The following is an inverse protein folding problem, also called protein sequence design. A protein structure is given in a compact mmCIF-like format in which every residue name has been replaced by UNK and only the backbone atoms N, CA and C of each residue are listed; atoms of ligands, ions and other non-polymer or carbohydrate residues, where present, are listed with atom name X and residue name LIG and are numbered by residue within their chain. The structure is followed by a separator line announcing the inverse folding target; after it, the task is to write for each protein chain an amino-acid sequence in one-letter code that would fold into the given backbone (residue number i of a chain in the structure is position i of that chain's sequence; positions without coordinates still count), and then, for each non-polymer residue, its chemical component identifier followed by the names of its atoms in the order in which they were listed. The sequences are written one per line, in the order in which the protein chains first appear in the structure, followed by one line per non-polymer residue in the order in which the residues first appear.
data_IF_079664027626
#
_entry.id   IF_079664027626
#
_cell.length_a   1.000
_cell.length_b   1.000
_cell.length_c   1.000
_cell.angle_alpha   90.00
_cell.angle_beta   90.00
_cell.angle_gamma   90.00
#
_symmetry.space_group_name_H-M   'P 1'
#
loop_
_entity.id
_entity.type
_entity.pdbx_description
1 polymer ?
#
# COMPACT_ATOMS: atom_id res chain seq x y z
N UNK A 1 4.56 3.22 86.69
CA UNK A 1 3.17 2.85 86.52
C UNK A 1 2.78 2.65 84.95
N UNK A 2 2.11 1.39 84.37
CA UNK A 2 1.82 0.84 83.30
C UNK A 2 1.02 1.78 83.00
N UNK A 3 0.84 1.79 81.34
CA UNK A 3 -0.45 1.68 80.21
C UNK A 3 0.43 0.91 78.85
N UNK A 4 0.37 -0.10 78.46
CA UNK A 4 0.64 -0.78 76.89
C UNK A 4 -0.77 -0.57 76.47
N UNK A 5 0.00 0.40 74.93
CA UNK A 5 -0.77 0.05 74.23
C UNK A 5 -0.36 0.14 72.87
N UNK A 6 -0.74 -1.14 72.17
CA UNK A 6 0.08 -1.80 70.71
C UNK A 6 -0.79 -0.64 69.67
N UNK A 7 0.62 -0.04 69.28
CA UNK A 7 0.24 0.10 67.58
C UNK A 7 0.74 -0.58 66.70
N UNK A 8 -0.39 -0.89 66.08
CA UNK A 8 -0.55 -2.05 64.66
C UNK A 8 0.82 -1.26 63.48
N UNK A 9 1.30 -1.66 63.10
CA UNK A 9 2.40 -1.24 62.04
C UNK A 9 0.88 -1.37 60.97
N UNK A 10 0.46 -0.23 60.22
CA UNK A 10 -0.21 -0.41 58.76
C UNK A 10 0.79 -0.82 57.92
N UNK A 11 0.72 -1.45 56.90
CA UNK A 11 1.55 -1.65 55.79
C UNK A 11 1.48 -0.25 54.92
N UNK A 12 2.73 -0.65 54.45
CA UNK A 12 3.15 0.49 53.63
C UNK A 12 2.79 -0.02 52.07
N UNK A 13 1.62 -0.27 51.69
CA UNK A 13 1.54 -0.32 50.37
C UNK A 13 1.65 0.62 49.62
N UNK A 14 2.61 0.22 49.02
CA UNK A 14 3.42 1.16 47.59
C UNK A 14 2.20 1.31 46.46
N UNK A 15 1.41 2.79 46.23
CA UNK A 15 0.92 3.70 45.71
C UNK A 15 0.80 5.02 45.51
N UNK A 16 2.29 5.49 45.84
CA UNK A 16 2.34 6.89 45.97
C UNK A 16 2.61 7.61 44.10
N UNK A 17 0.97 7.52 43.86
CA UNK A 17 1.09 8.50 42.31
C UNK A 17 1.13 9.90 43.23
N UNK A 18 2.53 10.75 42.84
CA UNK A 18 2.79 11.80 43.24
C UNK A 18 1.94 13.14 43.45
N UNK A 19 1.97 13.61 44.00
CA UNK A 19 0.43 14.84 43.51
C UNK A 19 1.12 16.11 42.96
N UNK A 20 2.26 16.01 42.32
CA UNK A 20 3.05 16.51 41.40
C UNK A 20 2.55 15.73 39.92
N UNK A 21 1.59 14.37 40.04
CA UNK A 21 1.26 14.12 38.50
C UNK A 21 -0.18 14.48 38.46
N UNK A 22 -0.86 15.00 39.65
CA UNK A 22 -2.33 15.35 39.32
C UNK A 22 -1.95 16.87 39.35
N UNK A 23 -1.02 18.26 39.96
CA UNK A 23 -0.80 19.28 39.27
C UNK A 23 -0.33 19.66 37.91
N UNK A 24 0.46 18.63 37.48
CA UNK A 24 0.77 18.51 36.21
C UNK A 24 -0.47 18.05 34.79
N UNK A 25 -1.45 17.52 35.73
CA UNK A 25 -2.90 17.52 34.63
C UNK A 25 -3.94 18.52 35.10
N UNK A 26 -3.45 19.30 36.02
CA UNK A 26 -4.70 20.54 36.63
C UNK A 26 -4.29 21.59 35.40
N UNK A 27 -2.80 22.10 35.39
CA UNK A 27 -1.75 23.24 34.33
C UNK A 27 -1.98 23.01 33.27
N UNK A 28 -2.46 21.79 33.08
CA UNK A 28 -2.38 21.01 31.59
C UNK A 28 -4.08 21.66 30.75
N UNK A 29 -4.87 21.54 31.92
CA UNK A 29 -6.51 21.35 31.56
C UNK A 29 -6.75 22.77 30.93
N UNK A 30 -7.54 22.49 30.07
CA UNK A 30 -7.32 23.58 29.08
C UNK A 30 -8.36 24.60 29.95
N UNK A 31 -8.21 26.13 29.98
CA UNK A 31 -9.07 26.88 30.36
C UNK A 31 -10.03 27.24 29.77
N UNK A 32 -10.39 26.65 28.34
CA UNK A 32 -11.57 27.24 27.62
C UNK A 32 -11.46 26.02 27.08
N UNK A 33 -13.35 25.56 27.35
CA UNK A 33 -13.76 24.32 26.53
C UNK A 33 -14.31 25.02 25.07
N UNK A 34 -13.14 24.64 24.23
CA UNK A 34 -13.60 24.66 22.80
C UNK A 34 -14.99 23.66 22.20
N UNK A 35 -15.89 24.08 21.65
CA UNK A 35 -16.72 23.08 21.00
C UNK A 35 -17.91 23.65 20.22
N UNK A 36 -17.67 23.12 18.77
CA UNK A 36 -18.66 23.30 18.03
C UNK A 36 -20.06 22.26 17.53
N UNK A 37 -20.66 23.18 17.02
CA UNK A 37 -21.93 22.45 17.12
C UNK A 37 -22.31 21.81 15.62
N UNK A 38 -23.10 20.53 15.28
CA UNK A 38 -23.53 20.20 13.76
C UNK A 38 -24.43 20.74 13.38
N UNK A 39 -24.42 21.44 12.10
CA UNK A 39 -25.03 22.40 11.43
C UNK A 39 -26.20 21.56 10.31
N UNK A 40 -25.58 20.27 9.73
CA UNK A 40 -25.88 19.22 8.86
C UNK A 40 -25.47 18.62 8.48
N UNK A 41 -25.67 17.52 7.81
CA UNK A 41 -25.63 16.10 7.22
C UNK A 41 -25.81 16.24 5.96
N UNK A 42 -24.82 15.50 5.05
CA UNK A 42 -24.84 15.35 3.74
C UNK A 42 -23.92 14.28 3.28
N UNK A 43 -24.35 13.39 2.64
CA UNK A 43 -24.14 12.26 3.01
C UNK A 43 -22.97 11.85 3.97
N UNK A 44 -21.59 11.67 3.79
CA UNK A 44 -20.79 11.04 4.92
C UNK A 44 -19.86 12.01 5.36
N UNK A 45 -20.72 13.81 4.69
CA UNK A 45 -20.07 15.00 5.11
C UNK A 45 -20.70 15.51 6.34
N UNK A 46 -20.72 15.80 7.16
CA UNK A 46 -20.84 16.61 8.21
C UNK A 46 -20.23 18.47 8.57
N UNK A 47 -21.42 18.85 8.58
CA UNK A 47 -21.05 20.53 8.53
C UNK A 47 -21.03 21.39 9.83
N UNK A 48 -20.02 21.80 10.66
CA UNK A 48 -20.42 21.80 11.59
C UNK A 48 -19.73 23.61 11.86
N UNK A 49 -19.65 24.48 12.89
CA UNK A 49 -18.97 25.56 13.00
C UNK A 49 -17.66 25.05 13.80
N UNK A 50 -16.70 25.92 13.23
CA UNK A 50 -15.38 25.96 13.73
C UNK A 50 -15.23 26.18 15.07
N UNK A 51 -14.51 25.28 16.15
CA UNK A 51 -14.29 25.95 17.72
C UNK A 51 -12.66 26.05 17.78
N UNK A 52 -11.57 26.37 16.53
CA UNK A 52 -10.20 26.62 15.94
C UNK A 52 -9.90 25.16 15.40
N UNK A 53 -10.00 23.99 14.87
CA UNK A 53 -9.83 23.08 13.95
C UNK A 53 -9.38 23.62 13.14
N UNK A 54 -8.04 23.08 12.24
CA UNK A 54 -7.52 23.17 11.08
C UNK A 54 -7.98 21.75 10.41
N UNK A 55 -7.77 21.89 8.47
CA UNK A 55 -7.53 21.03 7.88
C UNK A 55 -6.54 19.65 8.33
N UNK A 56 -6.81 18.49 8.48
CA UNK A 56 -5.99 17.48 8.64
C UNK A 56 -6.32 17.41 10.14
N UNK A 57 -6.78 18.21 11.11
CA UNK A 57 -7.42 18.20 12.42
C UNK A 57 -7.98 17.04 12.47
N UNK A 58 -7.95 16.50 13.36
CA UNK A 58 -8.83 15.24 14.47
C UNK A 58 -9.52 15.97 15.27
N UNK A 59 -11.15 15.00 15.38
CA UNK A 59 -11.96 15.85 16.08
C UNK A 59 -13.28 14.22 16.59
N UNK A 60 -13.57 15.13 17.68
CA UNK A 60 -15.04 13.70 18.01
C UNK A 60 -16.20 14.97 17.91
N UNK A 61 -17.09 14.05 17.22
CA UNK A 61 -18.22 14.14 17.58
C UNK A 61 -19.12 13.26 18.08
N UNK A 62 -19.32 14.30 19.42
CA UNK A 62 -20.35 13.89 20.83
C UNK A 62 -21.69 13.63 20.37
N UNK A 63 -22.09 12.91 20.60
CA UNK A 63 -24.03 12.89 20.64
C UNK A 63 -24.70 12.63 22.51
N UNK A 64 -25.14 14.04 22.49
CA UNK A 64 -25.49 14.07 23.94
C UNK A 64 -26.83 13.22 24.71
N UNK A 65 -26.98 12.82 23.18
CA UNK A 65 -28.58 11.84 23.30
C UNK A 65 -28.87 10.12 24.06
N UNK A 66 -27.17 9.50 23.85
CA UNK A 66 -26.85 8.55 24.05
C UNK A 66 -25.29 8.61 24.56
N UNK A 67 -24.80 9.48 24.68
CA UNK A 67 -23.38 8.96 24.53
C UNK A 67 -22.48 8.93 23.74
N UNK A 68 -22.93 8.99 22.71
CA UNK A 68 -21.95 8.22 21.44
C UNK A 68 -20.81 9.10 20.94
N UNK A 69 -19.79 8.76 20.51
CA UNK A 69 -18.58 9.34 20.04
C UNK A 69 -18.09 8.73 18.55
N UNK A 70 -17.64 10.02 17.80
CA UNK A 70 -17.27 9.23 16.81
C UNK A 70 -16.04 9.90 16.37
N UNK A 71 -14.72 9.85 16.48
CA UNK A 71 -13.67 10.24 15.34
C UNK A 71 -13.71 10.74 14.43
N UNK A 72 -13.50 12.06 13.92
CA UNK A 72 -13.89 12.25 12.70
C UNK A 72 -12.55 13.25 12.22
N UNK A 73 -12.18 13.62 11.09
CA UNK A 73 -11.33 14.54 10.56
C UNK A 73 -11.74 15.84 9.70
N UNK A 74 -11.08 17.29 10.20
CA UNK A 74 -11.46 18.32 9.22
C UNK A 74 -11.26 17.99 7.88
N UNK A 75 -11.94 18.12 6.54
CA UNK A 75 -10.96 17.71 5.57
C UNK A 75 -11.37 19.12 4.95
N UNK A 76 -11.68 20.02 5.28
CA UNK A 76 -12.01 21.56 4.52
C UNK A 76 -12.85 22.71 4.94
N UNK A 77 -12.80 24.10 4.51
CA UNK A 77 -14.08 24.66 5.10
C UNK A 77 -14.42 25.35 3.97
N UNK A 78 -15.63 25.87 4.01
CA UNK A 78 -16.43 26.07 3.16
C UNK A 78 -17.55 26.84 3.50
N UNK A 79 -17.17 29.22 3.23
CA UNK A 79 -17.51 30.07 3.82
C UNK A 79 -17.03 30.11 5.03
N UNK A 80 -18.36 30.35 6.15
CA UNK A 80 -18.26 30.20 7.59
C UNK A 80 -18.09 28.52 8.28
N UNK A 81 -18.53 27.55 7.46
CA UNK A 81 -18.60 26.39 7.77
C UNK A 81 -17.28 25.55 7.70
N UNK A 82 -17.11 24.58 9.03
CA UNK A 82 -15.68 23.73 9.19
C UNK A 82 -16.74 22.26 8.29
N UNK A 83 -16.18 21.63 6.98
CA UNK A 83 -16.28 20.26 6.77
C UNK A 83 -15.74 19.15 7.88
N UNK A 84 -16.47 18.22 8.22
CA UNK A 84 -16.04 16.80 8.89
C UNK A 84 -16.36 16.43 8.38
N UNK A 85 -15.27 15.04 8.43
CA UNK A 85 -15.87 13.31 7.78
C UNK A 85 -15.35 12.75 8.81
N UNK A 86 -16.59 11.47 9.87
CA UNK A 86 -16.68 10.91 10.63
C UNK A 86 -15.91 9.38 9.79
N UNK A 87 -14.94 8.94 10.98
CA UNK A 87 -14.23 7.82 10.83
C UNK A 87 -15.28 6.20 11.00
N UNK A 88 -16.38 6.69 10.93
CA UNK A 88 -17.58 5.56 10.86
C UNK A 88 -19.02 6.29 10.46
N UNK A 89 -19.61 5.80 10.30
CA UNK A 89 -21.25 5.44 9.49
C UNK A 89 -22.00 7.01 10.09
N UNK A 90 -22.45 7.92 9.55
CA UNK A 90 -22.90 9.02 9.95
C UNK A 90 -24.45 8.49 11.02
N UNK A 91 -24.85 7.72 11.00
CA UNK A 91 -26.18 7.15 11.90
C UNK A 91 -25.69 7.41 13.24
N UNK A 92 -26.96 8.60 13.42
CA UNK A 92 -27.10 9.09 14.45
C UNK A 92 -26.45 10.09 15.00
N UNK A 93 -25.82 11.13 13.68
CA UNK A 93 -25.17 12.06 14.25
C UNK A 93 -26.10 13.03 13.58
N UNK A 94 -26.19 14.45 14.37
CA UNK A 94 -27.40 15.70 13.30
C UNK A 94 -27.27 17.03 14.55
N UNK A 95 -28.12 17.79 14.23
CA UNK A 95 -27.71 19.34 14.56
C UNK A 95 -27.46 18.93 16.42
N UNK A 96 -27.85 18.25 16.60
CA UNK A 96 -27.82 18.19 18.16
C UNK A 96 -26.41 17.90 18.89
N UNK A 97 -25.10 16.92 18.09
CA UNK A 97 -24.34 16.77 18.19
C UNK A 97 -23.10 18.00 18.28
N UNK A 98 -22.33 17.78 19.25
CA UNK A 98 -20.85 18.61 19.44
C UNK A 98 -19.90 18.34 18.75
N UNK A 99 -18.86 19.36 18.28
CA UNK A 99 -17.90 18.82 17.70
C UNK A 99 -16.63 19.13 18.91
N UNK A 100 -15.96 18.23 19.29
CA UNK A 100 -14.85 18.49 20.12
C UNK A 100 -13.63 18.65 19.47
N UNK A 101 -12.67 19.95 19.26
CA UNK A 101 -11.23 19.50 18.79
C UNK A 101 -10.34 18.35 19.99
N UNK A 102 -9.71 16.96 18.70
CA UNK A 102 -8.51 16.69 19.83
C UNK A 102 -7.00 17.69 19.12
N UNK A 103 -6.98 18.30 20.26
CA UNK A 103 -5.52 18.43 20.40
C UNK A 103 -3.76 18.32 19.86
N UNK A 104 -3.87 16.49 19.51
CA UNK A 104 -3.24 16.22 18.77
C UNK A 104 -3.29 16.07 17.02
N UNK A 105 -2.56 15.97 16.35
CA UNK A 105 -2.43 16.02 15.25
C UNK A 105 -2.99 14.07 14.92
N UNK A 106 -3.58 13.86 13.72
CA UNK A 106 -3.69 12.38 13.20
C UNK A 106 -2.04 11.58 13.92
N UNK A 107 -2.38 10.58 14.91
CA UNK A 107 -1.88 9.91 15.06
C UNK A 107 -2.19 8.26 14.79
N UNK A 108 -0.91 6.83 14.84
CA UNK A 108 -1.19 5.98 14.13
C UNK A 108 -0.22 5.32 15.60
N UNK A 109 -0.86 4.01 16.04
CA UNK A 109 -0.11 3.40 16.84
C UNK A 109 0.74 2.31 16.09
N UNK A 110 1.89 2.20 16.53
CA UNK A 110 2.63 1.01 15.89
C UNK A 110 3.81 0.08 16.45
N UNK A 111 3.95 -0.84 16.43
CA UNK A 111 5.19 -1.93 16.65
C UNK A 111 5.09 -3.23 16.70
N UNK A 112 5.77 -4.08 16.95
CA UNK A 112 6.05 -5.72 16.46
C UNK A 112 4.77 -6.65 16.42
N UNK A 113 3.69 -6.06 17.55
CA UNK A 113 2.69 -7.29 17.86
C UNK A 113 1.74 -6.48 16.84
N UNK A 114 2.07 -6.26 15.56
CA UNK A 114 0.74 -6.14 14.30
C UNK A 114 1.21 -6.85 13.88
N UNK A 115 2.30 -7.20 13.68
CA UNK A 115 2.92 -8.87 12.99
C UNK A 115 1.74 -9.94 12.61
N UNK A 116 1.74 -10.28 11.54
CA UNK A 116 0.52 -11.49 11.80
C UNK A 116 -0.98 -11.21 11.82
N UNK A 117 -0.92 -9.85 12.26
CA UNK A 117 -2.09 -9.57 12.61
C UNK A 117 -3.54 -8.89 11.17
N UNK A 118 -4.56 -8.72 11.21
CA UNK A 118 -5.65 -8.22 10.13
C UNK A 118 -6.14 -7.28 11.07
N UNK A 119 -6.07 -5.88 10.45
CA UNK A 119 -6.65 -4.78 11.77
C UNK A 119 -7.16 -3.82 10.17
N UNK A 120 -8.26 -2.58 10.22
CA UNK A 120 -9.09 -1.78 10.56
C UNK A 120 -7.95 -0.69 10.20
N UNK A 121 -7.72 0.62 9.88
CA UNK A 121 -7.07 1.48 9.34
C UNK A 121 -7.10 2.81 10.56
N UNK A 122 -8.17 1.67 11.67
CA UNK A 122 -7.82 2.62 13.25
C UNK A 122 -7.19 1.73 14.26
N UNK A 123 -6.73 0.54 13.64
CA UNK A 123 -6.20 -0.16 14.16
C UNK A 123 -6.98 -1.53 15.39
N UNK A 124 -8.31 -1.21 14.75
CA UNK A 124 -8.98 -2.68 15.45
C UNK A 124 -8.84 -3.62 14.82
N UNK A 125 -8.70 -4.73 15.81
CA UNK A 125 -8.22 -6.09 15.29
C UNK A 125 -9.82 -6.60 13.96
N UNK A 126 -9.37 -7.27 13.00
CA UNK A 126 -10.90 -8.08 12.39
C UNK A 126 -10.18 -9.47 12.35
N UNK A 127 -9.20 -10.27 13.11
CA UNK A 127 -8.62 -11.33 13.01
C UNK A 127 -9.30 -12.46 13.71
N UNK A 128 -10.01 -11.15 14.78
CA UNK A 128 -10.29 -12.30 16.87
C UNK A 128 -9.47 -12.66 17.32
N UNK A 129 -8.36 -12.00 16.96
CA UNK A 129 -7.27 -12.69 18.09
C UNK A 129 -7.08 -11.26 19.49
N UNK A 130 -7.80 -10.53 19.28
CA UNK A 130 -8.07 -10.10 20.08
C UNK A 130 -7.66 -8.88 20.17
N UNK A 131 -7.06 -7.73 21.49
CA UNK A 131 -6.57 -6.46 21.12
C UNK A 131 -4.68 -6.48 21.00
N UNK A 132 -4.23 -5.45 20.70
CA UNK A 132 -3.35 -5.35 20.27
C UNK A 132 -2.70 -4.01 21.04
N UNK A 133 -1.30 -4.56 21.75
CA UNK A 133 -0.48 -3.66 22.51
C UNK A 133 0.76 -2.91 21.80
N UNK A 134 -0.07 -1.80 21.78
CA UNK A 134 1.03 -0.56 21.02
C UNK A 134 1.67 0.48 21.39
N UNK A 135 2.51 0.17 22.10
CA UNK A 135 2.70 1.31 23.02
C UNK A 135 3.36 2.58 22.79
N UNK A 136 3.96 2.75 21.51
CA UNK A 136 4.41 4.12 19.92
C UNK A 136 3.37 4.60 19.64
N UNK A 137 3.58 5.66 19.28
CA UNK A 137 2.31 6.44 17.97
C UNK A 137 3.39 7.10 17.10
N UNK A 138 2.89 7.28 15.82
CA UNK A 138 3.48 7.79 15.23
C UNK A 138 2.89 8.70 14.70
N UNK A 139 3.14 9.90 13.14
CA UNK A 139 2.09 10.43 13.03
C UNK A 139 1.61 10.30 11.53
N UNK A 140 0.49 10.13 11.57
CA UNK A 140 -0.12 9.54 10.10
C UNK A 140 0.65 10.11 9.00
N UNK A 141 0.44 11.84 8.90
CA UNK A 141 1.13 12.66 7.66
C UNK A 141 2.34 13.25 8.37
N UNK A 142 3.20 12.82 8.40
CA UNK A 142 4.29 13.31 8.57
C UNK A 142 5.36 14.39 7.55
N UNK A 143 6.26 15.20 7.68
CA UNK A 143 7.14 15.57 7.41
C UNK A 143 7.70 14.94 5.76
N UNK A 144 7.50 15.66 4.71
CA UNK A 144 8.41 14.82 3.18
C UNK A 144 9.57 15.05 3.74
N UNK A 145 10.82 13.63 3.42
CA UNK A 145 11.65 13.12 3.61
C UNK A 145 12.59 14.47 2.57
N UNK A 146 13.67 14.83 3.36
CA UNK A 146 14.28 15.62 1.54
C UNK A 146 14.98 14.53 0.70
N UNK A 147 14.88 14.53 -0.38
CA UNK A 147 14.62 13.52 -1.33
C UNK A 147 16.13 13.43 -1.30
N UNK A 148 16.93 14.91 -1.00
CA UNK A 148 18.58 14.75 -1.24
C UNK A 148 19.46 13.55 -0.30
N UNK A 149 18.37 12.87 0.40
CA UNK A 149 18.68 12.54 2.00
C UNK A 149 18.64 10.87 2.05
N UNK A 150 17.77 10.45 0.12
CA UNK A 150 17.67 8.99 0.21
C UNK A 150 18.89 8.31 -0.54
N UNK A 151 19.54 7.42 0.12
CA UNK A 151 20.37 6.60 -0.41
C UNK A 151 19.77 6.10 -1.89
N UNK A 152 20.87 5.78 -2.74
CA UNK A 152 20.67 5.13 -4.00
C UNK A 152 20.21 3.94 -3.92
N UNK A 153 19.16 3.21 -5.21
CA UNK A 153 18.83 1.61 -4.99
C UNK A 153 20.30 1.27 -5.92
N UNK A 154 20.59 0.32 -5.14
CA UNK A 154 21.70 -0.93 -5.57
C UNK A 154 21.57 -1.89 -5.21
N UNK A 155 20.62 -2.27 -4.68
CA UNK A 155 20.50 -3.99 -3.68
C UNK A 155 19.12 -4.09 -4.76
N UNK A 156 19.21 -5.80 -5.15
CA UNK A 156 17.88 -6.21 -5.78
C UNK A 156 17.01 -6.36 -4.65
N UNK A 157 16.14 -6.49 -4.87
CA UNK A 157 14.92 -7.36 -4.01
C UNK A 157 14.48 -8.60 -4.93
N UNK A 158 14.57 -9.97 -4.39
CA UNK A 158 14.08 -11.10 -4.32
C UNK A 158 12.50 -11.02 -4.40
N UNK A 159 11.61 -11.03 -4.97
CA UNK A 159 10.03 -11.35 -4.71
C UNK A 159 10.05 -12.79 -5.30
N UNK A 160 10.41 -13.35 -5.76
CA UNK A 160 10.39 -14.97 -5.58
C UNK A 160 9.15 -15.60 -6.93
N UNK A 161 9.63 -14.35 -7.96
CA UNK A 161 8.74 -13.98 -9.30
C UNK A 161 9.52 -14.48 -10.52
N UNK A 162 10.23 -15.36 -11.16
CA UNK A 162 10.64 -15.63 -12.47
C UNK A 162 10.78 -14.99 -13.39
N UNK A 163 9.82 -13.96 -14.06
CA UNK A 163 9.96 -13.25 -15.02
C UNK A 163 9.91 -11.28 -14.34
N UNK A 164 9.66 -11.34 -12.90
CA UNK A 164 9.95 -10.21 -12.84
C UNK A 164 11.53 -10.44 -11.76
N UNK A 165 11.81 -11.46 -11.27
CA UNK A 165 13.40 -11.21 -10.81
C UNK A 165 14.40 -11.64 -12.25
N UNK A 166 14.00 -11.53 -13.19
CA UNK A 166 14.66 -11.78 -14.26
C UNK A 166 14.68 -10.83 -15.43
N UNK A 167 13.01 -10.00 -15.30
CA UNK A 167 13.84 -9.03 -16.86
C UNK A 167 12.95 -7.66 -16.40
N UNK A 168 12.58 -7.74 -14.90
CA UNK A 168 11.56 -6.27 -14.22
C UNK A 168 12.37 -6.24 -13.16
N UNK A 169 13.62 -6.91 -13.10
CA UNK A 169 14.23 -7.20 -11.16
C UNK A 169 13.73 -5.43 -10.46
N UNK A 170 13.57 -6.00 -9.45
CA UNK A 170 13.23 -5.01 -8.32
C UNK A 170 14.27 -4.66 -7.36
N UNK A 171 14.05 -3.09 -7.05
CA UNK A 171 15.14 -2.81 -5.86
C UNK A 171 14.58 -2.68 -5.01
N UNK A 172 15.64 -2.63 -3.81
CA UNK A 172 15.45 -1.94 -2.61
C UNK A 172 14.47 -0.69 -1.97
N UNK A 173 13.75 -0.34 -1.81
CA UNK A 173 13.46 0.96 -1.86
C UNK A 173 12.48 1.36 -3.31
N UNK A 174 12.11 0.84 -4.34
CA UNK A 174 11.56 0.92 -5.30
C UNK A 174 10.15 0.87 -4.97
N UNK A 175 9.56 1.98 -5.98
CA UNK A 175 8.40 2.30 -6.29
C UNK A 175 7.57 1.57 -7.65
N UNK A 176 7.17 0.58 -7.70
CA UNK A 176 6.30 0.16 -8.78
C UNK A 176 5.04 -0.19 -8.98
N UNK A 177 4.52 0.43 -10.05
CA UNK A 177 3.41 -0.03 -10.23
C UNK A 177 2.99 -1.58 -10.52
N UNK A 178 1.67 -1.89 -10.53
CA UNK A 178 1.02 -2.95 -11.07
C UNK A 178 -0.37 -2.80 -11.53
N UNK A 179 -0.47 -2.74 -13.02
CA UNK A 179 -1.79 -2.48 -13.82
C UNK A 179 -2.38 -3.33 -14.42
N UNK A 180 -3.17 -3.59 -13.72
CA UNK A 180 -4.45 -4.63 -14.00
C UNK A 180 -5.89 -4.68 -14.09
N UNK A 181 -6.29 -5.68 -15.19
CA UNK A 181 -7.70 -5.72 -15.54
C UNK A 181 -8.11 -6.59 -14.27
N UNK A 182 -9.60 -6.54 -13.92
CA UNK A 182 -10.30 -8.16 -13.35
C UNK A 182 -10.00 -9.55 -13.91
N UNK A 183 -9.86 -9.97 -12.81
CA UNK A 183 -9.17 -11.86 -13.45
C UNK A 183 -8.24 -12.34 -13.96
N UNK A 184 -7.37 -11.61 -14.12
CA UNK A 184 -5.56 -11.79 -14.98
C UNK A 184 -4.84 -12.32 -13.52
N UNK A 185 -5.24 -12.32 -12.56
CA UNK A 185 -4.20 -12.77 -11.44
C UNK A 185 -3.65 -11.47 -10.09
N UNK A 186 -3.95 -10.90 -10.65
CA UNK A 186 -3.44 -9.66 -9.40
C UNK A 186 -2.97 -10.17 -8.01
N UNK A 187 -4.25 -10.38 -7.54
CA UNK A 187 -4.31 -11.05 -6.19
C UNK A 187 -3.38 -12.57 -5.66
N UNK A 188 -3.24 -12.57 -7.01
CA UNK A 188 -2.39 -14.10 -6.55
C UNK A 188 -0.65 -13.74 -6.99
N UNK A 189 -0.51 -12.67 -7.78
CA UNK A 189 0.71 -12.23 -7.71
C UNK A 189 1.28 -11.68 -6.83
N UNK A 190 0.45 -10.93 -6.21
CA UNK A 190 0.46 -9.88 -4.71
C UNK A 190 1.06 -11.38 -3.64
N UNK A 191 0.26 -12.15 -3.69
CA UNK A 191 0.10 -13.04 -2.65
C UNK A 191 1.35 -13.81 -2.77
N UNK A 192 2.04 -14.19 -4.04
CA UNK A 192 3.32 -14.97 -4.81
C UNK A 192 4.14 -14.24 -3.57
N UNK A 193 4.41 -12.91 -4.40
CA UNK A 193 5.68 -11.92 -3.39
C UNK A 193 5.57 -11.91 -2.47
N UNK A 194 4.47 -11.21 -1.87
CA UNK A 194 4.40 -11.55 -0.15
C UNK A 194 4.90 -12.61 0.31
N UNK A 195 5.10 -13.89 0.27
CA UNK A 195 4.97 -15.24 0.33
C UNK A 195 6.44 -15.81 0.02
N UNK A 196 7.37 -15.22 -0.89
CA UNK A 196 8.54 -15.66 -1.44
C UNK A 196 9.22 -14.60 -1.39
N UNK A 197 8.75 -13.23 -1.29
CA UNK A 197 9.80 -11.96 -1.02
C UNK A 197 10.91 -12.61 0.36
N UNK A 198 12.52 -11.62 -0.12
CA UNK A 198 13.16 -12.05 0.81
C UNK A 198 13.00 -10.59 1.39
N UNK A 199 12.16 -9.67 1.53
CA UNK A 199 12.21 -8.65 2.57
C UNK A 199 11.51 -9.14 3.69
N UNK A 200 11.97 -7.95 5.24
CA UNK A 200 11.73 -9.21 6.31
C UNK A 200 10.43 -8.35 6.79
N UNK A 201 9.73 -8.02 6.45
CA UNK A 201 8.29 -7.63 6.81
C UNK A 201 7.31 -7.09 5.44
N UNK A 202 6.14 -7.65 5.62
CA UNK A 202 5.32 -7.16 4.44
C UNK A 202 4.10 -6.73 5.21
N UNK A 203 3.82 -5.50 3.94
CA UNK A 203 2.81 -4.46 4.91
C UNK A 203 1.99 -4.44 3.59
N UNK A 204 0.38 -4.60 3.72
CA UNK A 204 -0.06 -5.16 2.63
C UNK A 204 -1.56 -4.48 3.01
N UNK A 205 -2.24 -3.00 2.33
CA UNK A 205 -2.99 -2.41 2.03
C UNK A 205 -4.16 -2.88 1.52
N UNK A 206 -5.76 -3.16 1.79
CA UNK A 206 -6.71 -3.70 0.89
C UNK A 206 -7.80 -3.17 1.24
N UNK A 207 -7.59 -1.60 0.08
CA UNK A 207 -8.51 -1.00 -0.14
C UNK A 207 -9.63 -0.93 -0.91
N UNK A 208 -10.85 -0.98 -0.49
CA UNK A 208 -12.17 -0.62 -1.02
C UNK A 208 -12.67 -1.71 -1.91
N UNK A 209 -11.76 -3.14 -1.13
CA UNK A 209 -12.11 -4.96 -1.92
C UNK A 209 -13.34 -5.35 -0.81
N UNK A 210 -13.97 -6.29 -1.59
CA UNK A 210 -14.85 -6.78 -1.07
C UNK A 210 -15.00 -7.96 0.05
N UNK A 211 -15.51 -7.73 1.07
CA UNK A 211 -15.16 -8.56 2.44
C UNK A 211 -14.60 -9.87 2.19
N UNK A 212 -15.26 -10.74 0.58
CA UNK A 212 -14.87 -12.03 0.62
C UNK A 212 -13.60 -12.13 -0.46
N UNK A 213 -13.19 -10.86 -0.94
CA UNK A 213 -11.74 -11.14 -1.51
C UNK A 213 -10.97 -10.91 -0.71
N UNK A 214 -10.90 -10.42 0.56
CA UNK A 214 -10.33 -10.11 1.52
C UNK A 214 -10.10 -11.03 2.14
N UNK A 215 -10.84 -11.77 2.60
CA UNK A 215 -10.55 -13.60 2.81
C UNK A 215 -9.86 -14.24 2.51
N UNK A 216 -10.51 -14.54 1.00
CA UNK A 216 -9.70 -15.17 -0.20
C UNK A 216 -8.31 -14.90 -0.11
N UNK A 217 -7.84 -13.54 -0.56
CA UNK A 217 -6.35 -12.79 -0.32
C UNK A 217 -5.70 -13.97 1.19
N UNK A 218 -6.16 -13.57 1.91
CA UNK A 218 -5.95 -13.79 3.73
C UNK A 218 -5.27 -15.35 3.40
N UNK A 219 -6.70 -16.13 3.24
CA UNK A 219 -6.99 -17.77 3.27
C UNK A 219 -6.24 -18.33 2.56
N UNK A 220 -6.29 -17.91 1.04
CA UNK A 220 -5.85 -18.55 -0.27
C UNK A 220 -4.82 -18.54 -0.83
N UNK A 221 -4.90 -16.93 -0.96
CA UNK A 221 -3.69 -16.82 -1.51
C UNK A 221 -2.03 -16.56 -0.43
N UNK A 222 -2.25 -15.83 0.38
CA UNK A 222 -1.08 -15.07 1.31
C UNK A 222 -0.74 -16.67 1.95
N UNK A 223 -2.11 -17.29 3.02
CA UNK A 223 -1.96 -18.14 3.40
C UNK A 223 -0.79 -18.14 5.19
N UNK A 224 -0.92 -18.84 6.22
CA UNK A 224 -0.54 -18.89 7.25
C UNK A 224 1.07 -18.95 7.66
N UNK A 225 2.08 -19.19 6.28
CA UNK A 225 3.11 -18.55 6.02
C UNK A 225 3.73 -17.35 5.60
N UNK A 226 2.69 -16.75 5.11
CA UNK A 226 3.08 -15.47 4.38
C UNK A 226 2.09 -14.78 5.57
N UNK A 227 1.21 -14.70 6.67
CA UNK A 227 0.74 -13.81 7.10
C UNK A 227 2.02 -13.67 8.46
N UNK A 228 2.43 -14.61 9.31
CA UNK A 228 3.62 -14.54 9.84
C UNK A 228 4.56 -13.48 10.00
N UNK A 229 4.70 -13.09 8.74
CA UNK A 229 5.92 -11.81 8.39
C UNK A 229 4.60 -10.91 7.99
N UNK A 230 3.36 -10.80 7.69
CA UNK A 230 2.81 -9.58 7.37
C UNK A 230 1.41 -8.88 8.15
N UNK A 231 1.49 -7.59 8.07
CA UNK A 231 0.55 -6.96 8.83
C UNK A 231 -0.97 -6.32 7.21
N UNK A 232 -1.76 -6.81 7.61
CA UNK A 232 -3.10 -6.44 6.76
C UNK A 232 -3.59 -5.53 7.29
N UNK A 233 -3.41 -4.25 6.77
CA UNK A 233 -4.61 -3.56 6.87
C UNK A 233 -6.00 -3.37 6.25
N UNK A 234 -7.03 -3.31 6.35
CA UNK A 234 -8.27 -3.69 5.16
C UNK A 234 -9.23 -2.66 5.81
N UNK A 235 -9.80 -1.62 4.60
CA UNK A 235 -10.98 -0.69 4.49
C UNK A 235 -11.53 -1.59 3.14
N UNK A 236 -13.00 -1.81 3.42
CA UNK A 236 -13.54 -2.31 2.35
C UNK A 236 -14.67 -1.52 1.71
N UNK A 237 -15.21 -1.77 0.29
CA UNK A 237 -15.86 -0.86 -0.14
C UNK A 237 -17.34 -0.25 0.41
N UNK A 238 -17.75 -0.99 1.67
CA UNK A 238 -19.05 -0.36 2.47
C UNK A 238 -18.31 0.64 3.36
N UNK A 239 -17.63 1.11 3.41
CA UNK A 239 -16.68 1.84 4.88
C UNK A 239 -16.61 3.42 4.27
N UNK A 240 -17.26 4.05 5.34
CA UNK A 240 -16.48 5.41 4.46
C UNK A 240 -15.55 6.13 3.69
N UNK A 241 -15.69 6.92 2.89
CA UNK A 241 -14.25 7.32 2.29
C UNK A 241 -13.40 8.02 3.06
N UNK A 242 -13.30 8.26 3.76
CA UNK A 242 -12.00 8.92 4.63
C UNK A 242 -11.22 7.61 5.36
N UNK A 243 -12.86 6.24 5.48
CA UNK A 243 -11.36 5.00 5.85
C UNK A 243 -10.85 4.24 4.99
N UNK A 244 -11.41 4.52 3.87
CA UNK A 244 -10.30 3.88 2.88
C UNK A 244 -9.37 4.70 2.56
N UNK A 245 -9.66 6.33 2.73
CA UNK A 245 -7.89 7.07 2.17
C UNK A 245 -7.04 6.57 3.09
N UNK A 246 -7.72 6.73 4.26
CA UNK A 246 -6.73 6.77 5.85
C UNK A 246 -5.68 5.05 5.33
N UNK A 247 -6.60 4.04 5.21
CA UNK A 247 -5.54 2.28 4.93
C UNK A 247 -4.33 2.96 4.14
N UNK A 248 -4.38 3.51 3.44
CA UNK A 248 -3.54 3.69 2.57
C UNK A 248 -1.91 4.77 3.38
N UNK A 249 -2.14 5.62 3.95
CA UNK A 249 -1.97 6.38 4.47
C UNK A 249 -1.31 5.50 6.21
N UNK A 250 -1.92 4.84 6.55
CA UNK A 250 -1.59 4.33 8.02
C UNK A 250 -0.89 3.04 7.29
N UNK A 251 -0.96 2.25 6.45
CA UNK A 251 -0.13 1.31 5.83
C UNK A 251 1.29 1.78 5.56
N UNK A 252 1.37 2.80 4.84
CA UNK A 252 2.58 3.48 4.70
C UNK A 252 3.17 3.75 6.30
N UNK A 253 2.19 4.39 7.00
CA UNK A 253 3.22 4.83 8.43
C UNK A 253 3.38 3.65 9.02
N UNK A 254 2.42 2.71 9.44
CA UNK A 254 3.48 1.60 9.82
C UNK A 254 4.76 0.91 9.30
N UNK A 255 4.64 1.00 7.42
CA UNK A 255 5.67 0.52 6.94
C UNK A 255 7.20 1.19 7.20
N UNK A 256 6.99 2.91 7.50
CA UNK A 256 8.08 3.72 8.12
C UNK A 256 8.37 3.07 9.22
N UNK A 257 7.14 3.44 10.09
CA UNK A 257 8.19 2.04 11.32
C UNK A 257 8.68 1.73 11.41
N UNK A 258 8.47 0.18 10.36
CA UNK A 258 9.44 -1.33 10.42
C UNK A 258 10.89 -0.54 9.28
N UNK A 259 10.77 0.28 8.69
CA UNK A 259 12.18 0.45 7.98
C UNK A 259 13.20 1.22 8.87
N UNK A 260 12.52 2.49 9.92
CA UNK A 260 13.00 3.42 11.09
C UNK A 260 13.66 2.38 11.90
N UNK A 261 13.12 1.16 12.07
CA UNK A 261 13.92 -0.14 12.91
C UNK A 261 14.91 -1.12 12.09
N UNK A 262 15.45 -0.38 10.20
CA UNK A 262 16.55 -1.07 10.10
C UNK A 262 16.07 -2.39 9.28
N UNK A 263 14.74 -2.07 8.92
CA UNK A 263 13.83 -3.32 8.29
C UNK A 263 13.60 -2.88 6.97
N UNK A 264 14.00 -4.02 5.80
CA UNK A 264 13.18 -3.86 4.67
C UNK A 264 11.92 -4.33 4.73
N UNK A 265 10.91 -3.52 4.12
CA UNK A 265 9.39 -3.85 4.05
C UNK A 265 8.88 -3.92 2.17
N UNK A 266 8.44 -4.69 2.06
CA UNK A 266 7.02 -5.06 0.62
C UNK A 266 6.26 -4.01 1.57
N UNK A 267 6.13 -2.97 1.01
CA UNK A 267 4.61 -2.45 1.09
C UNK A 267 3.84 -2.65 -0.16
N UNK A 268 3.29 -3.57 -0.14
CA UNK A 268 1.91 -4.01 -0.94
C UNK A 268 0.69 -3.07 -0.95
N UNK A 269 -0.02 -2.06 -2.15
CA UNK A 269 -1.25 -1.58 -1.84
C UNK A 269 -2.33 -2.00 -2.56
N UNK A 270 -3.05 -2.26 -2.36
CA UNK A 270 -4.66 -2.67 -3.38
C UNK A 270 -6.05 -2.10 -2.94
N UNK A 271 -6.14 -0.58 -3.60
CA UNK A 271 -5.47 -0.46 -4.80
C UNK A 271 -5.82 1.23 -4.76
N UNK A 272 -4.28 1.82 -5.49
CA UNK A 272 -4.49 2.72 -5.47
C UNK A 272 -5.54 3.36 -6.48
N UNK A 273 -6.54 3.07 -7.03
CA UNK A 273 -7.46 3.16 -8.21
C UNK A 273 -8.84 3.38 -7.00
N UNK A 274 -8.66 2.62 -5.73
CA UNK A 274 -9.73 2.55 -4.75
C UNK A 274 -9.47 3.57 -3.56
N UNK A 275 -7.86 4.11 -3.53
CA UNK A 275 -7.66 5.41 -2.80
C UNK A 275 -7.68 6.56 -3.45
N UNK A 276 -7.71 6.82 -4.91
CA UNK A 276 -8.19 8.04 -5.57
C UNK A 276 -9.86 7.74 -5.68
N UNK A 277 -10.05 6.91 -5.92
CA UNK A 277 -11.89 6.86 -5.97
C UNK A 277 -12.29 7.28 -4.71
N UNK A 278 -11.33 7.03 -3.62
CA UNK A 278 -12.48 7.09 -1.73
C UNK A 278 -11.66 9.05 -1.87
N UNK A 279 -10.84 9.45 -2.49
CA UNK A 279 -10.33 10.93 -2.55
C UNK A 279 -11.24 11.97 -3.28
N UNK A 280 -11.68 11.35 -4.24
CA UNK A 280 -13.02 11.84 -5.20
C UNK A 280 -13.85 11.89 -4.70
N UNK A 281 -14.51 11.24 -4.18
CA UNK A 281 -15.99 11.49 -3.23
C UNK A 281 -15.51 12.31 -2.04
N UNK A 282 -14.68 12.28 -1.19
CA UNK A 282 -14.62 13.50 -0.21
C UNK A 282 -14.20 14.50 -1.40
N UNK A 283 -13.42 14.73 -2.10
CA UNK A 283 -13.12 16.23 -2.74
C UNK A 283 -14.68 16.69 -3.37
N UNK A 284 -15.42 16.07 -3.85
CA UNK A 284 -16.38 16.01 -4.76
C UNK A 284 -17.62 16.45 -3.25
N UNK A 285 -17.98 15.81 -2.69
CA UNK A 285 -18.45 16.25 -1.16
C UNK A 285 -18.12 17.72 -0.61
N UNK A 286 -16.84 17.79 -0.48
CA UNK A 286 -16.46 19.51 0.37
C UNK A 286 -16.64 20.20 -1.08
N UNK A 287 -16.49 19.78 -2.28
CA UNK A 287 -17.58 20.82 -3.22
C UNK A 287 -16.08 21.63 -4.40
N UNK A 288 -15.17 20.34 -4.19
CA UNK A 288 -13.99 20.59 -5.29
C UNK A 288 -14.74 20.59 -6.90
N UNK A 289 -14.38 21.09 -8.25
CA UNK A 289 -14.80 20.58 -9.44
C UNK A 289 -14.32 19.26 -9.72
N UNK A 290 -15.12 18.49 -11.21
CA UNK A 290 -14.16 17.24 -10.97
C UNK A 290 -13.64 18.03 -12.54
N UNK A 291 -12.56 18.06 -12.72
CA UNK A 291 -11.53 17.82 -13.47
C UNK A 291 -11.44 16.98 -14.50
N UNK A 292 -10.23 16.13 -14.81
CA UNK A 292 -9.64 15.00 -15.30
C UNK A 292 -10.40 13.97 -14.93
N UNK A 293 -11.32 13.75 -16.12
CA UNK A 293 -12.20 12.57 -16.11
C UNK A 293 -13.17 12.49 -14.87
N UNK A 294 -14.01 13.22 -14.20
CA UNK A 294 -14.33 13.24 -13.04
C UNK A 294 -13.35 13.44 -11.44
N UNK A 295 -12.21 12.96 -12.10
CA UNK A 295 -11.11 13.30 -10.55
C UNK A 295 -10.93 15.24 -10.03
N UNK A 296 -11.20 15.08 -9.11
CA UNK A 296 -10.86 16.29 -8.62
C UNK A 296 -9.15 16.72 -8.84
N UNK A 297 -8.55 17.42 -8.47
CA UNK A 297 -7.39 18.14 -8.57
C UNK A 297 -6.55 17.57 -7.34
N UNK A 298 -7.32 17.67 -6.04
CA UNK A 298 -6.92 16.98 -5.16
C UNK A 298 -6.19 15.50 -4.93
N UNK A 299 -6.51 14.87 -5.52
CA UNK A 299 -6.59 13.15 -6.23
C UNK A 299 -5.19 13.27 -7.13
N UNK A 300 -4.87 14.00 -7.67
CA UNK A 300 -3.62 14.15 -8.24
C UNK A 300 -2.57 14.48 -7.62
N UNK A 301 -2.88 15.92 -6.24
CA UNK A 301 -2.22 16.18 -5.70
C UNK A 301 -1.79 15.08 -4.47
N UNK A 302 -2.25 14.43 -4.00
CA UNK A 302 -2.59 13.59 -2.76
C UNK A 302 -1.35 12.48 -3.38
N UNK A 303 -1.63 11.93 -4.58
CA UNK A 303 -1.03 10.63 -5.25
C UNK A 303 0.67 11.35 -4.92
N UNK A 304 1.13 11.80 -5.28
CA UNK A 304 2.74 12.10 -5.26
C UNK A 304 2.94 11.91 -3.31
N UNK A 305 2.25 12.66 -3.10
CA UNK A 305 2.33 13.00 -1.45
C UNK A 305 2.14 11.34 -0.94
N UNK A 306 1.75 10.53 -1.14
CA UNK A 306 1.61 9.13 -0.34
C UNK A 306 2.94 8.04 -1.28
N UNK A 307 2.73 8.42 -2.42
CA UNK A 307 3.90 7.25 -2.73
C UNK A 307 5.40 7.44 -2.69
N UNK A 308 5.81 9.07 -2.62
CA UNK A 308 6.73 8.81 -1.72
C UNK A 308 7.83 9.21 -1.00
N UNK A 309 6.42 8.97 -0.12
CA UNK A 309 6.44 8.04 1.36
C UNK A 309 7.37 6.72 1.16
N UNK A 310 7.21 6.06 0.39
CA UNK A 310 8.31 4.82 0.28
C UNK A 310 9.10 5.08 -0.26
N UNK A 311 10.28 4.50 -0.18
CA UNK A 311 11.99 4.42 -0.01
C UNK A 311 12.93 3.97 0.80
N UNK A 312 13.99 4.41 -0.07
CA UNK A 312 15.21 4.30 1.49
C UNK A 312 15.21 5.85 1.56
N UNK A 313 15.99 5.34 3.02
CA UNK A 313 16.66 6.55 3.85
C UNK A 313 18.13 7.03 3.94
N UNK A 314 18.12 7.83 4.98
CA UNK A 314 19.42 7.71 5.90
C UNK A 314 19.63 6.77 6.98
N UNK A 315 20.33 5.94 5.84
CA UNK A 315 20.60 4.79 7.20
C UNK A 315 19.80 3.08 6.67
N UNK A 316 19.88 2.26 7.39
CA UNK A 316 19.59 0.70 6.76
C UNK A 316 17.96 0.71 7.10
N UNK A 317 17.71 -0.30 6.16
CA UNK A 317 15.98 -0.38 5.81
C UNK A 317 15.64 0.44 4.87
N UNK A 318 14.48 -0.09 4.01
CA UNK A 318 13.85 0.00 3.01
C UNK A 318 12.58 -0.05 2.88
N UNK A 319 11.55 0.87 1.67
CA UNK A 319 10.38 0.57 1.95
C UNK A 319 10.12 0.33 0.16
N UNK A 320 9.71 -1.17 -0.49
CA UNK A 320 9.86 -1.13 -1.71
C UNK A 320 7.95 -1.09 -1.36
N UNK A 321 7.61 -0.26 -2.57
CA UNK A 321 6.30 -0.23 -2.56
C UNK A 321 5.58 -0.58 -4.21
N UNK A 322 4.70 -2.27 -4.16
CA UNK A 322 3.73 -2.08 -4.98
C UNK A 322 2.22 -1.78 -5.11
N UNK A 323 2.26 -0.88 -5.71
CA UNK A 323 1.45 -0.08 -6.24
C UNK A 323 0.42 -0.29 -7.55
N UNK A 324 -1.21 -1.38 -6.96
CA UNK A 324 -1.96 -1.84 -8.38
C UNK A 324 -2.77 -0.72 -8.16
N UNK A 325 -2.95 -1.14 -9.20
CA UNK A 325 -4.11 -0.23 -10.26
C UNK A 325 -4.86 -0.95 -11.39
N UNK A 326 -5.73 -0.36 -10.75
CA UNK A 326 -7.50 -1.34 -11.30
C UNK A 326 -7.60 -0.51 -12.96
N UNK A 327 -7.00 -1.46 -13.80
CA UNK A 327 -7.43 -0.94 -15.18
C UNK A 327 -8.76 -0.84 -15.96
N UNK A 328 -9.43 -0.71 -16.15
CA UNK A 328 -10.29 -1.00 -16.88
C UNK A 328 -10.65 -0.85 -18.38
N UNK A 329 -10.71 -2.54 -18.34
CA UNK A 329 -11.03 -2.55 -20.33
C UNK A 329 -9.56 -2.55 -21.27
N UNK A 330 -8.49 -2.72 -20.43
CA UNK A 330 -7.21 -2.18 -20.84
C UNK A 330 -7.11 -0.44 -21.45
N UNK A 331 -8.25 0.62 -20.67
CA UNK A 331 -7.69 1.51 -21.59
C UNK A 331 -6.58 1.94 -20.60
N UNK A 332 -6.15 2.49 -22.28
CA UNK A 332 -4.78 3.17 -21.91
C UNK A 332 -4.44 4.27 -21.42
N UNK A 333 -5.78 5.51 -21.49
CA UNK A 333 -6.08 6.39 -21.14
C UNK A 333 -6.39 6.81 -19.71
N UNK A 334 -6.41 5.58 -19.00
CA UNK A 334 -7.24 5.48 -17.46
C UNK A 334 -5.70 7.11 -16.75
N UNK A 335 -6.59 8.09 -15.83
CA UNK A 335 -5.96 9.22 -15.65
C UNK A 335 -4.96 8.72 -14.28
N UNK A 336 -5.51 7.49 -13.75
CA UNK A 336 -4.66 7.51 -12.57
C UNK A 336 -3.51 6.42 -12.81
N UNK A 337 -3.51 5.54 -13.73
CA UNK A 337 -2.95 4.59 -14.79
C UNK A 337 -1.73 5.62 -14.95
N UNK A 338 -1.61 6.53 -15.76
CA UNK A 338 -1.06 8.12 -16.27
C UNK A 338 -0.04 8.36 -15.24
N UNK A 339 -1.11 8.75 -13.79
CA UNK A 339 -0.43 9.73 -13.01
C UNK A 339 0.66 8.65 -12.16
N UNK A 340 0.35 7.28 -11.88
CA UNK A 340 1.30 6.48 -11.37
C UNK A 340 2.35 6.13 -12.02
N UNK A 341 2.13 5.84 -13.89
CA UNK A 341 3.65 6.05 -14.42
C UNK A 341 4.61 6.94 -14.21
N UNK A 342 3.61 8.29 -14.44
CA UNK A 342 4.92 9.60 -14.03
C UNK A 342 5.00 9.18 -13.14
N UNK A 343 4.71 8.53 -11.38
CA UNK A 343 5.53 9.04 -10.39
C UNK A 343 6.42 7.89 -10.16
N UNK A 344 6.00 6.93 -10.47
CA UNK A 344 6.94 5.29 -9.85
C UNK A 344 7.61 5.11 -10.60
N UNK A 345 8.66 4.41 -10.08
CA UNK A 345 10.35 4.20 -10.92
C UNK A 345 9.75 2.93 -11.34
N UNK A 346 9.18 2.61 -11.92
CA UNK A 346 8.76 1.09 -12.92
C UNK A 346 7.19 0.55 -12.62
N UNK A 347 6.84 -0.05 -13.37
CA UNK A 347 5.63 -1.07 -13.51
C UNK A 347 5.57 -2.17 -14.20
N UNK A 348 4.51 -2.94 -13.83
CA UNK A 348 4.12 -4.50 -14.87
C UNK A 348 3.17 -4.48 -14.86
N UNK A 349 2.91 -4.93 -15.93
CA UNK A 349 1.55 -4.73 -16.78
C UNK A 349 0.93 -6.33 -16.59
N UNK A 350 0.10 -6.69 -16.23
CA UNK A 350 -0.75 -7.57 -16.09
C UNK A 350 -2.19 -8.02 -17.74
N UNK A 351 -1.31 -8.68 -18.49
CA UNK A 351 -1.88 -8.54 -19.59
C UNK A 351 -3.49 -10.09 -19.61
N UNK A 352 -4.05 -9.69 -20.52
CA UNK A 352 -6.05 -9.99 -20.56
C UNK A 352 -5.24 -11.38 -21.19
N UNK A 353 -4.66 -11.20 -22.64
CA UNK A 353 -4.16 -11.90 -23.85
C UNK A 353 -3.72 -13.43 -23.02
N UNK A 354 -2.60 -13.16 -22.20
CA UNK A 354 -1.51 -14.16 -21.38
C UNK A 354 -2.47 -14.77 -20.28
N UNK A 355 -3.29 -14.07 -20.18
CA UNK A 355 -3.97 -14.85 -18.41
C UNK A 355 -4.83 -16.06 -19.63
N UNK A 356 -5.84 -15.32 -19.89
CA UNK A 356 -6.82 -16.30 -21.56
C UNK A 356 -5.88 -17.60 -22.00
N UNK A 357 -5.07 -17.38 -22.20
CA UNK A 357 -3.86 -18.26 -22.90
C UNK A 357 -3.64 -19.43 -21.67
N UNK A 358 -3.78 -19.14 -20.51
CA UNK A 358 -3.42 -20.10 -19.53
C UNK A 358 -2.15 -19.23 -18.73
N UNK A 359 -1.39 -18.63 -19.32
CA UNK A 359 -0.02 -18.04 -18.75
C UNK A 359 0.31 -17.30 -17.76
N UNK A 360 0.59 -18.42 -16.47
CA UNK A 360 0.58 -17.36 -14.98
C UNK A 360 1.82 -17.09 -14.43
N UNK A 361 2.35 -16.44 -13.92
CA UNK A 361 1.76 -14.82 -13.72
C UNK A 361 1.66 -13.99 -15.28
N UNK A 362 0.78 -13.80 -15.52
CA UNK A 362 0.16 -12.62 -16.73
C UNK A 362 0.82 -11.41 -17.37
N UNK A 363 2.75 -11.46 -16.88
CA UNK A 363 3.57 -10.22 -16.87
C UNK A 363 3.27 -10.29 -18.45
N UNK A 364 2.98 -9.08 -19.00
CA UNK A 364 3.55 -8.58 -20.26
C UNK A 364 4.90 -8.08 -20.44
N UNK A 365 6.12 -8.69 -20.34
CA UNK A 365 7.56 -7.78 -20.48
C UNK A 365 7.86 -6.91 -20.97
N UNK A 366 6.99 -7.09 -22.27
CA UNK A 366 7.35 -5.95 -23.94
C UNK A 366 7.03 -4.47 -22.83
N UNK A 367 5.43 -4.18 -22.43
CA UNK A 367 5.21 -3.50 -22.16
C UNK A 367 5.12 -3.11 -20.48
N UNK A 368 6.05 -3.55 -19.63
CA UNK A 368 6.67 -3.80 -18.61
C UNK A 368 7.81 -3.26 -18.52
N UNK A 369 8.13 -2.30 -17.00
CA UNK A 369 9.55 -1.75 -17.34
C UNK A 369 10.07 -1.62 -15.38
N UNK A 370 11.41 -2.06 -15.29
CA UNK A 370 11.83 -1.47 -14.08
C UNK A 370 13.00 -0.55 -14.64
N UNK A 371 12.89 0.62 -13.91
CA UNK A 371 14.02 1.73 -14.38
C UNK A 371 15.07 1.39 -13.79
N UNK A 372 15.29 0.73 -12.29
CA UNK A 372 16.37 0.64 -11.50
C UNK A 372 17.17 -0.47 -11.93
N UNK A 373 16.16 -1.71 -12.75
CA UNK A 373 16.85 -2.78 -13.02
C UNK A 373 18.37 -2.87 -13.73
N UNK A 374 18.78 -1.83 -14.12
CA UNK A 374 20.27 -1.70 -14.31
C UNK A 374 21.07 -1.64 -13.35
N UNK A 375 20.75 -0.99 -12.41
CA UNK A 375 21.64 -0.42 -10.87
C UNK A 375 21.66 -1.73 -9.84
N UNK A 376 20.42 -2.64 -10.13
CA UNK A 376 20.96 -3.64 -9.05
C UNK A 376 20.64 -5.20 -9.52
N UNK A 377 21.49 -5.46 -11.05
CA UNK A 377 21.49 -6.73 -11.68
C UNK A 377 22.41 -6.78 -12.18
N UNK A 378 23.54 -7.78 -12.13
CA UNK A 378 24.64 -7.90 -12.83
C UNK A 378 24.68 -7.15 -14.27
N UNK A 379 25.93 -6.87 -15.47
CA UNK A 379 26.12 -7.03 -16.48
C UNK A 379 25.66 -7.87 -17.32
N UNK A 380 25.81 -9.55 -16.99
CA UNK A 380 25.69 -10.79 -17.51
C UNK A 380 24.01 -10.72 -17.81
N UNK A 381 23.34 -11.01 -16.32
CA UNK A 381 22.17 -10.56 -16.27
C UNK A 381 21.29 -9.73 -17.33
N UNK A 382 21.81 -8.60 -17.16
CA UNK A 382 20.65 -7.29 -18.08
C UNK A 382 20.87 -7.66 -19.44
N UNK A 383 22.27 -8.07 -20.22
CA UNK A 383 22.55 -8.43 -21.77
C UNK A 383 21.43 -9.71 -21.68
N UNK A 384 21.21 -10.79 -20.64
CA UNK A 384 20.30 -11.96 -21.34
C UNK A 384 18.78 -11.84 -20.77
N UNK A 385 18.47 -10.69 -20.10
CA UNK A 385 17.55 -10.02 -20.03
C UNK A 385 16.85 -8.82 -21.57
N UNK A 386 17.84 -8.41 -21.90
CA UNK A 386 17.63 -7.59 -23.19
C UNK A 386 17.62 -8.80 -24.48
N UNK A 387 18.34 -9.94 -24.43
CA UNK A 387 17.83 -10.88 -25.43
C UNK A 387 16.49 -11.31 -25.28
N UNK A 388 16.30 -11.68 -24.25
CA UNK A 388 14.63 -12.23 -23.71
C UNK A 388 13.70 -11.31 -24.87
N UNK A 389 14.11 -9.59 -24.00
CA UNK A 389 13.28 -8.92 -24.87
C UNK A 389 12.62 -8.80 -26.26
N UNK A 390 14.08 -8.67 -26.93
CA UNK A 390 14.12 -8.85 -28.20
C UNK A 390 13.34 -9.78 -29.07
N UNK A 391 14.00 -11.37 -28.50
CA UNK A 391 13.49 -12.39 -29.03
C UNK A 391 12.06 -12.58 -28.77
N UNK A 392 11.61 -12.07 -27.97
CA UNK A 392 9.84 -11.75 -27.61
C UNK A 392 9.61 -10.97 -28.79
N UNK A 393 9.91 -9.74 -28.87
CA UNK A 393 9.42 -9.36 -29.49
C UNK A 393 9.03 -9.64 -30.62
N UNK A 394 9.91 -9.80 -31.54
CA UNK A 394 10.55 -10.44 -33.25
C UNK A 394 9.58 -11.26 -32.88
N UNK A 395 9.33 -12.55 -32.25
CA UNK A 395 8.43 -13.58 -32.06
C UNK A 395 6.81 -12.66 -32.34
N UNK A 396 6.75 -11.76 -31.16
CA UNK A 396 4.92 -11.06 -31.69
C UNK A 396 4.87 -10.45 -32.75
N UNK A 397 5.68 -9.70 -33.14
CA UNK A 397 5.87 -9.38 -34.72
C UNK A 397 5.16 -10.28 -35.86
N UNK A 398 6.09 -11.53 -35.63
CA UNK A 398 5.49 -12.45 -36.70
C UNK A 398 4.71 -13.52 -36.57
N UNK A 399 4.28 -13.55 -35.27
CA UNK A 399 3.27 -14.15 -34.37
C UNK A 399 2.39 -14.60 -35.61
N UNK A 400 1.22 -13.75 -36.30
CA UNK A 400 0.27 -13.94 -37.10
C UNK A 400 0.64 -14.49 -38.28
N UNK A 401 1.70 -14.46 -39.09
CA UNK A 401 2.55 -15.17 -40.13
C UNK A 401 2.74 -16.24 -39.87
N UNK A 402 3.35 -16.73 -38.62
CA UNK A 402 3.85 -17.91 -38.12
C UNK A 402 2.29 -18.83 -37.80
N UNK A 403 1.33 -18.66 -37.22
CA UNK A 403 0.37 -18.98 -37.26
C UNK A 403 -0.67 -19.28 -38.53
N UNK A 404 -0.63 -18.57 -39.60
CA UNK A 404 -1.31 -19.29 -40.88
C UNK A 404 -0.20 -19.90 -41.64
N UNK A 405 0.81 -20.15 -41.49
CA UNK A 405 2.13 -21.18 -41.51
C UNK A 405 2.07 -20.39 -43.25
N UNK A 406 2.57 -18.86 -43.11
CA UNK A 406 3.11 -17.32 -44.26
C UNK A 406 4.70 -17.87 -43.94
N UNK A 407 4.93 -18.25 -42.86
CA UNK A 407 6.67 -18.04 -42.20
C UNK A 407 7.27 -19.16 -43.01
N UNK A 408 8.20 -18.62 -44.00
CA UNK A 408 8.94 -19.76 -44.74
C UNK A 408 10.15 -20.28 -43.59
N UNK A 409 10.77 -21.02 -43.00
CA UNK A 409 11.85 -21.18 -41.54
C UNK A 409 13.11 -20.89 -42.94
N UNK A 410 14.39 -19.85 -42.32
CA UNK A 410 15.25 -19.63 -42.83
C UNK A 410 15.24 -18.51 -43.58
N UNK A 411 14.19 -17.99 -43.75
CA UNK A 411 13.96 -16.45 -44.30
C UNK A 411 14.67 -15.15 -43.96
N UNK A 412 14.45 -15.57 -42.35
CA UNK A 412 15.03 -14.08 -41.53
C UNK A 412 15.59 -15.00 -39.65
N UNK A 413 16.79 -15.01 -39.93
CA UNK A 413 17.76 -15.24 -38.73
C UNK A 413 17.18 -15.33 -37.53
N UNK A 414 16.43 -14.03 -37.43
CA UNK A 414 15.84 -13.32 -36.10
C UNK A 414 14.66 -14.03 -36.23
N UNK A 415 13.76 -14.36 -36.82
CA UNK A 415 12.18 -14.84 -36.67
C UNK A 415 12.57 -16.27 -36.29
N UNK A 416 13.52 -17.12 -37.16
CA UNK A 416 13.88 -18.45 -37.11
C UNK A 416 14.61 -18.79 -35.43
N UNK A 417 15.17 -17.65 -34.54
CA UNK A 417 15.86 -17.86 -33.55
C UNK A 417 14.67 -17.59 -32.70
N UNK A 418 14.02 -16.49 -32.92
CA UNK A 418 12.59 -16.57 -32.07
C UNK A 418 11.76 -17.34 -32.13
N UNK A 419 11.52 -18.44 -32.97
CA UNK A 419 10.86 -19.77 -32.99
C UNK A 419 11.31 -21.05 -32.43
N UNK A 420 13.04 -21.12 -32.43
CA UNK A 420 13.36 -22.06 -31.90
C UNK A 420 13.34 -21.38 -29.90
N UNK A 421 13.06 -20.27 -29.94
CA UNK A 421 13.45 -19.91 -28.07
C UNK A 421 12.24 -20.03 -27.34
N UNK A 422 11.00 -19.63 -28.05
CA UNK A 422 9.60 -19.53 -27.72
C UNK A 422 8.53 -20.51 -27.08
N UNK A 423 9.27 -21.83 -27.31
CA UNK A 423 8.76 -22.44 -26.15
C UNK A 423 9.12 -22.60 -24.78
N UNK A 424 10.54 -22.34 -24.98
CA UNK A 424 11.58 -22.36 -23.63
C UNK A 424 11.25 -20.98 -22.69
N UNK A 425 11.02 -19.79 -23.34
CA UNK A 425 10.64 -18.80 -23.06
C UNK A 425 9.18 -18.87 -22.37
N UNK A 426 8.35 -19.95 -22.91
CA UNK A 426 7.07 -19.99 -22.41
C UNK A 426 7.12 -20.78 -21.09
N UNK A 427 8.03 -21.69 -21.36
CA UNK A 427 7.71 -22.53 -20.15
C UNK A 427 8.63 -21.98 -18.97
N UNK A 428 9.51 -20.65 -19.19
CA UNK A 428 10.43 -20.27 -18.48
C UNK A 428 9.12 -18.93 -17.27
N UNK A 429 8.64 -18.47 -18.11
CA UNK A 429 7.19 -17.49 -17.80
C UNK A 429 6.27 -17.91 -16.65
N UNK A 430 6.31 -19.22 -17.43
CA UNK A 430 5.09 -19.44 -16.10
C UNK A 430 5.65 -20.30 -14.93
N UNK A 431 4.81 -19.95 -13.95
CA UNK A 431 5.13 -19.93 -12.58
C UNK A 431 3.73 -20.37 -11.71
N UNK A 432 3.80 -21.91 -10.49
CA UNK A 432 2.83 -21.94 -10.49
C UNK A 432 2.89 -21.47 -8.99
N UNK A 433 1.75 -20.87 -8.12
CA UNK A 433 1.23 -20.82 -7.23
C UNK A 433 2.38 -20.38 -5.77
N UNK A 434 2.58 -22.20 -5.99
CA UNK A 434 3.73 -22.25 -4.87
C UNK A 434 4.83 -22.68 -5.02
N UNK A 435 5.53 -22.12 -6.15
CA UNK A 435 6.75 -22.47 -6.67
C UNK A 435 7.53 -21.05 -6.41
N UNK A 436 8.44 -21.19 -6.31
CA UNK A 436 9.71 -20.36 -5.71
C UNK A 436 10.80 -19.94 -6.62
N UNK A 437 11.11 -19.12 -7.20
CA UNK A 437 12.21 -19.24 -7.95
C UNK A 437 13.17 -17.70 -7.71
N UNK A 438 14.65 -18.53 -7.33
CA UNK A 438 15.52 -17.00 -6.27
C UNK A 438 16.41 -16.40 -7.48
N UNK A 439 16.44 -15.01 -7.42
CA UNK A 439 17.27 -14.48 -7.97
C UNK A 439 18.21 -14.97 -8.93
N UNK A 440 19.26 -15.32 -8.13
CA UNK A 440 20.14 -16.69 -8.66
C UNK A 440 19.57 -17.67 -9.67
N UNK A 441 18.61 -18.32 -9.55
CA UNK A 441 18.75 -19.31 -10.78
C UNK A 441 17.76 -18.58 -11.29
N UNK A 442 16.87 -18.06 -11.60
CA UNK A 442 16.29 -16.75 -12.91
C UNK A 442 17.57 -16.35 -13.51
N UNK A 443 18.60 -15.98 -13.21
CA UNK A 443 20.11 -15.94 -13.77
C UNK A 443 20.43 -17.13 -14.85
N UNK A 444 20.67 -18.07 -13.91
CA UNK A 444 21.09 -19.60 -14.56
C UNK A 444 20.13 -19.99 -15.54
N UNK A 445 18.82 -19.93 -15.22
CA UNK A 445 17.47 -20.34 -16.32
C UNK A 445 18.08 -19.48 -17.66
N UNK A 446 18.03 -18.26 -17.42
CA UNK A 446 17.93 -16.87 -18.65
C UNK A 446 19.63 -18.00 -19.02
N UNK A 447 20.42 -17.74 -18.18
CA UNK A 447 21.41 -18.15 -19.39
C UNK A 447 21.75 -19.81 -19.95
N UNK A 448 20.91 -20.49 -19.66
CA UNK A 448 20.66 -22.01 -20.03
C UNK A 448 19.98 -22.11 -21.76
N UNK A 449 18.72 -20.51 -21.49
CA UNK A 449 17.96 -20.60 -22.87
C UNK A 449 18.60 -19.71 -23.46
N UNK A 450 19.89 -18.99 -23.28
CA UNK A 450 20.28 -17.72 -24.73
C UNK A 450 21.60 -17.49 -23.72
N UNK A 451 22.54 -18.20 -23.41
CA UNK A 451 23.94 -18.68 -23.27
C UNK A 451 24.85 -18.20 -24.63
N UNK A 452 23.64 -19.19 -25.66
CA UNK A 452 24.34 -19.79 -27.05
C UNK A 452 24.74 -17.98 -27.53
N UNK A 453 23.55 -17.28 -27.96
CA UNK A 453 23.18 -15.90 -28.19
C UNK A 453 24.36 -14.38 -27.82
N UNK A 454 24.46 -14.90 -26.20
CA UNK A 454 25.32 -13.97 -25.30
C UNK A 454 26.61 -14.16 -26.01
N UNK A 455 27.03 -15.70 -26.05
CA UNK A 455 28.37 -15.79 -26.38
C UNK A 455 29.05 -15.41 -27.89
N UNK A 456 27.97 -14.88 -28.69
CA UNK A 456 28.00 -15.05 -30.34
C UNK A 456 28.83 -13.29 -30.33
N UNK A 457 30.37 -13.43 -30.85
CA UNK A 457 30.33 -12.26 -30.86
C UNK A 457 30.00 -11.33 -31.84
#
# INVERSE_FOLDING_TARGET
MNESGSTESIPTSSSSKTLSSYINRLERFPEIHREGKVLQVIGHMVEATNPGCSVGGMCTIYNPADDSRAAAEVVGFRKDRMLVMPLRNVHGIGPRCRVIPDDRPPMVAVGPGLLGRVVDPLLRPLDGLGEISLPKEVTLYPEVINPLKRERINEALDVGVKIINSCLTCGRGQRVGILAGSGVGKSVLLGMMARFTDADVNVISLVGERGKEVREFIEDNLGEEGMKRSVIIVATSDQPPLLRMRCAFVSTAISEYFRNQGKDVLLAMDSITRFAMAQREIGLSAGEPPTTKGYPPSVFAMLPSLLERAGTHEGKGSITGFYTVLVEGDDVNDPIADAIRAIVDGHIILSRDLAARGTYPAVDVLTSASRVMVDVVTERQFELSQIFRRTQATYREAEDLINIGAYVQGSNPEIDYALSKNPLMHQFVMQGMKENTSLRDCEAQLEQIFGDSADSP
#
